data_IF_478394971841
#
_entry.id   IF_478394971841
#
_cell.length_a   1.000
_cell.length_b   1.000
_cell.length_c   1.000
_cell.angle_alpha   90.00
_cell.angle_beta   90.00
_cell.angle_gamma   90.00
#
_symmetry.space_group_name_H-M   'P 1'
#
loop_
_entity.id
_entity.type
_entity.pdbx_description
1 polymer ?
#
# COMPACT_ATOMS: atom_id res chain seq x y z
N UNK A 1 30.42 -8.70 -1.00
CA UNK A 1 29.22 -8.78 -2.37
C UNK A 1 28.09 -8.04 -1.64
N UNK A 2 27.44 -6.89 -2.27
CA UNK A 2 26.19 -6.53 -1.66
C UNK A 2 24.66 -7.34 -1.75
N UNK A 3 23.92 -7.60 -0.83
CA UNK A 3 22.86 -8.26 -0.76
C UNK A 3 21.03 -7.46 -0.70
N UNK A 4 20.82 -7.75 -1.79
CA UNK A 4 19.32 -7.42 -1.86
C UNK A 4 18.17 -8.20 -1.53
N UNK A 5 17.51 -7.39 -0.83
CA UNK A 5 15.96 -8.12 -0.72
C UNK A 5 15.05 -7.52 -1.43
N UNK A 6 14.20 -8.42 -2.00
CA UNK A 6 13.13 -8.27 -3.08
C UNK A 6 11.94 -9.20 -2.34
N UNK A 7 11.17 -7.50 -1.71
CA UNK A 7 9.57 -8.15 -1.59
C UNK A 7 8.41 -8.46 -2.71
N UNK A 8 8.06 -9.39 -2.84
CA UNK A 8 7.42 -10.18 -3.86
C UNK A 8 8.08 -11.08 -4.69
N UNK A 9 7.98 -11.97 -6.15
CA UNK A 9 8.83 -12.22 -6.98
C UNK A 9 7.52 -12.94 -8.31
N UNK A 10 6.42 -12.21 -8.30
CA UNK A 10 5.60 -12.40 -9.27
C UNK A 10 6.47 -11.83 -10.64
N UNK A 11 5.46 -11.83 -11.64
CA UNK A 11 5.90 -11.60 -12.96
C UNK A 11 6.57 -10.23 -12.90
N UNK A 12 5.89 -9.18 -12.21
CA UNK A 12 6.27 -7.63 -12.51
C UNK A 12 7.46 -7.64 -11.62
N UNK A 13 7.87 -8.44 -10.52
CA UNK A 13 9.16 -8.22 -9.67
C UNK A 13 10.40 -8.95 -10.41
N UNK A 14 10.12 -9.52 -11.28
CA UNK A 14 11.04 -10.63 -12.33
C UNK A 14 11.89 -9.62 -12.83
N UNK A 15 12.03 -8.41 -13.84
CA UNK A 15 12.80 -7.92 -14.23
C UNK A 15 13.65 -7.77 -12.89
N UNK A 16 13.48 -6.63 -11.87
CA UNK A 16 14.35 -6.23 -10.88
C UNK A 16 14.82 -7.28 -10.42
N UNK A 17 14.40 -8.33 -10.40
CA UNK A 17 15.50 -9.92 -9.63
C UNK A 17 16.35 -9.69 -10.59
N UNK A 18 16.28 -10.28 -11.93
CA UNK A 18 17.39 -10.28 -13.23
C UNK A 18 18.33 -9.30 -13.40
N UNK A 19 18.08 -8.08 -13.06
CA UNK A 19 18.80 -6.92 -13.10
C UNK A 19 19.57 -6.96 -12.09
N UNK A 20 19.10 -6.89 -10.94
CA UNK A 20 19.93 -6.66 -9.78
C UNK A 20 21.05 -8.17 -9.79
N UNK A 21 20.70 -9.44 -10.52
CA UNK A 21 22.32 -10.35 -10.57
C UNK A 21 22.81 -10.30 -11.94
N UNK A 22 22.37 -8.93 -12.66
CA UNK A 22 23.13 -9.33 -13.64
C UNK A 22 24.30 -7.60 -13.09
N UNK A 23 23.74 -7.16 -12.51
CA UNK A 23 24.72 -6.51 -11.68
C UNK A 23 25.77 -6.68 -10.35
N UNK A 24 25.75 -8.10 -10.53
CA UNK A 24 26.56 -9.08 -9.28
C UNK A 24 26.16 -8.78 -8.16
N UNK A 25 24.78 -8.57 -7.64
CA UNK A 25 24.07 -8.77 -6.35
C UNK A 25 23.26 -9.58 -5.85
N UNK A 26 23.88 -10.11 -4.53
CA UNK A 26 23.48 -11.34 -4.20
C UNK A 26 21.99 -10.74 -3.94
N UNK A 27 20.58 -12.02 -4.43
CA UNK A 27 19.34 -11.55 -4.62
C UNK A 27 19.00 -12.60 -3.52
N UNK A 28 18.05 -12.18 -2.22
CA UNK A 28 17.17 -12.69 -1.79
C UNK A 28 15.58 -12.08 -1.71
N UNK A 29 15.36 -13.23 -2.70
CA UNK A 29 13.61 -13.08 -2.96
C UNK A 29 12.17 -13.75 -1.96
N UNK A 30 11.96 -13.10 -1.53
CA UNK A 30 10.57 -13.19 -0.44
C UNK A 30 9.35 -12.98 -1.43
N UNK A 31 8.64 -14.25 -1.14
CA UNK A 31 6.68 -14.79 -1.60
C UNK A 31 6.12 -15.13 -0.92
N UNK A 32 5.17 -15.04 -0.51
CA UNK A 32 4.01 -16.51 0.10
C UNK A 32 3.59 -17.11 -1.11
N UNK A 33 3.61 -17.15 -2.57
CA UNK A 33 3.41 -18.15 -3.14
C UNK A 33 4.67 -18.67 -3.57
N UNK A 34 5.36 -20.04 -3.19
CA UNK A 34 6.39 -21.15 -3.64
C UNK A 34 6.75 -20.85 -4.76
N UNK A 35 5.84 -21.02 -5.99
CA UNK A 35 6.19 -21.20 -7.50
C UNK A 35 6.05 -19.46 -8.15
N UNK A 36 5.99 -18.59 -7.35
CA UNK A 36 6.42 -17.13 -7.74
C UNK A 36 7.72 -17.45 -8.79
N UNK A 37 7.25 -16.84 -10.16
CA UNK A 37 8.29 -16.88 -11.34
C UNK A 37 9.96 -16.14 -10.82
N UNK A 38 9.59 -15.18 -10.08
CA UNK A 38 10.81 -14.95 -10.16
C UNK A 38 11.80 -15.18 -8.77
N UNK A 39 10.99 -16.52 -7.76
CA UNK A 39 12.16 -16.99 -7.12
C UNK A 39 13.28 -18.03 -7.47
N UNK A 40 13.28 -18.72 -8.84
CA UNK A 40 13.97 -19.22 -9.52
C UNK A 40 15.49 -18.91 -10.07
N UNK A 41 15.08 -17.30 -9.78
CA UNK A 41 16.39 -16.35 -10.53
C UNK A 41 17.14 -15.69 -9.47
N UNK A 42 16.90 -15.72 -7.74
CA UNK A 42 17.42 -15.26 -6.70
C UNK A 42 18.42 -16.16 -6.88
N UNK A 43 19.13 -15.98 -5.48
CA UNK A 43 20.12 -16.97 -4.34
C UNK A 43 19.78 -17.59 -3.65
N UNK A 44 19.19 -16.58 -2.93
CA UNK A 44 18.28 -17.23 -1.44
C UNK A 44 16.59 -16.97 -1.63
N UNK A 45 15.60 -17.94 -1.56
CA UNK A 45 14.26 -17.68 -1.79
C UNK A 45 14.10 -17.84 0.10
N UNK A 46 12.82 -17.16 0.38
CA UNK A 46 11.91 -17.17 1.53
C UNK A 46 10.68 -17.19 0.93
N UNK A 47 10.17 -18.39 1.23
CA UNK A 47 8.69 -18.42 1.00
C UNK A 47 7.67 -18.13 2.61
N UNK A 48 7.26 -17.00 2.88
CA UNK A 48 6.55 -15.92 3.87
C UNK A 48 5.74 -14.87 3.10
N UNK A 49 4.94 -14.95 4.30
CA UNK A 49 3.73 -13.91 3.98
C UNK A 49 4.30 -12.29 4.14
N UNK A 50 4.35 -11.90 3.03
CA UNK A 50 5.01 -10.20 2.62
C UNK A 50 4.65 -9.41 2.91
N UNK A 51 3.36 -9.73 3.97
CA UNK A 51 2.47 -8.84 4.14
C UNK A 51 2.42 -8.53 5.96
N UNK A 52 3.21 -9.65 6.65
CA UNK A 52 3.60 -9.54 8.08
C UNK A 52 4.82 -9.25 8.38
N UNK A 53 5.16 -8.19 8.70
CA UNK A 53 6.19 -8.09 9.44
C UNK A 53 7.23 -8.78 10.35
N UNK A 54 6.22 -9.30 11.46
CA UNK A 54 6.91 -10.52 11.82
C UNK A 54 7.41 -11.54 11.49
N UNK A 55 6.40 -11.79 10.05
CA UNK A 55 7.58 -13.14 9.43
C UNK A 55 8.39 -13.17 9.00
N UNK A 56 8.23 -11.89 7.96
CA UNK A 56 9.33 -11.19 6.98
C UNK A 56 10.91 -10.85 8.08
N UNK A 57 10.74 -10.52 8.99
CA UNK A 57 11.82 -10.23 9.91
C UNK A 57 12.49 -11.59 10.53
N UNK A 58 11.60 -12.67 10.92
CA UNK A 58 11.96 -13.87 11.68
C UNK A 58 13.06 -14.71 10.76
N UNK A 59 12.33 -14.27 9.24
CA UNK A 59 13.27 -15.06 8.35
C UNK A 59 14.28 -14.69 7.68
N UNK A 60 14.31 -12.82 8.10
CA UNK A 60 15.69 -12.41 7.50
C UNK A 60 16.81 -12.00 9.02
N UNK A 61 16.11 -13.21 10.36
CA UNK A 61 16.80 -13.10 11.55
C UNK A 61 18.85 -13.60 11.58
N UNK A 62 18.66 -14.07 10.70
CA UNK A 62 20.48 -14.58 9.98
C UNK A 62 21.30 -14.19 8.53
N UNK A 63 20.18 -12.98 8.61
CA UNK A 63 20.74 -12.37 7.03
C UNK A 63 21.23 -10.85 7.05
N UNK A 64 21.89 -10.54 6.45
CA UNK A 64 22.79 -9.00 6.36
C UNK A 64 22.28 -9.05 5.28
N UNK A 65 21.50 -7.60 5.45
CA UNK A 65 20.80 -6.90 3.63
C UNK A 65 21.85 -5.60 3.82
N UNK A 66 22.25 -5.48 2.39
CA UNK A 66 22.22 -3.94 2.18
C UNK A 66 21.21 -3.06 1.71
N UNK A 67 20.37 -3.69 1.29
CA UNK A 67 18.89 -3.02 0.80
C UNK A 67 17.63 -3.74 0.81
N UNK A 68 16.58 -3.23 0.19
CA UNK A 68 15.27 -3.92 0.34
C UNK A 68 14.53 -3.19 -0.79
N UNK A 69 13.73 -3.37 -1.67
CA UNK A 69 13.16 -3.55 -2.47
C UNK A 69 11.33 -3.74 -2.88
N UNK A 70 10.70 -3.00 -3.06
CA UNK A 70 9.22 -3.83 -3.39
C UNK A 70 8.52 -3.08 -4.32
N UNK A 71 9.14 -3.44 -6.06
CA UNK A 71 8.59 -3.03 -6.85
C UNK A 71 7.28 -2.88 -7.35
N UNK A 72 6.50 -2.17 -7.76
CA UNK A 72 5.87 -2.41 -8.55
C UNK A 72 4.07 -2.54 -7.84
N UNK A 73 4.39 -2.86 -6.37
CA UNK A 73 3.36 -2.85 -5.71
C UNK A 73 3.20 -2.25 -4.55
N UNK A 74 2.29 -1.54 -3.30
CA UNK A 74 2.26 -1.19 -2.54
C UNK A 74 2.11 -2.55 -0.86
N UNK A 75 1.71 -3.23 -1.40
CA UNK A 75 1.32 -4.58 0.00
C UNK A 75 1.94 -4.58 0.80
N UNK A 76 3.45 -4.34 0.95
CA UNK A 76 4.54 -4.95 1.56
C UNK A 76 5.19 -3.55 1.66
N UNK A 77 4.70 -2.31 1.68
CA UNK A 77 5.74 -1.09 1.79
C UNK A 77 5.90 -0.82 3.38
N UNK A 78 4.38 -1.15 4.03
CA UNK A 78 4.87 -1.63 5.71
C UNK A 78 6.16 -2.32 6.32
N UNK A 79 6.18 -2.98 5.57
CA UNK A 79 7.25 -4.33 5.43
C UNK A 79 8.38 -4.14 4.89
N UNK A 80 8.45 -3.35 4.13
CA UNK A 80 9.51 -2.18 3.67
C UNK A 80 10.01 -1.12 4.48
N UNK A 81 9.60 -0.46 4.59
CA UNK A 81 9.79 0.60 5.93
C UNK A 81 10.28 -0.34 6.85
N UNK A 82 9.40 -1.13 7.82
CA UNK A 82 10.10 -1.80 8.90
C UNK A 82 11.45 -2.43 8.89
N UNK A 83 11.88 -3.35 7.57
CA UNK A 83 13.38 -3.98 7.62
C UNK A 83 13.96 -2.72 7.39
N UNK A 84 13.95 -1.38 6.75
CA UNK A 84 14.77 -0.18 6.73
C UNK A 84 14.95 0.35 8.29
N UNK A 85 14.13 0.47 9.06
CA UNK A 85 14.49 0.73 10.31
C UNK A 85 14.97 -0.32 11.15
N UNK A 86 14.71 -1.60 11.26
CA UNK A 86 15.43 -2.59 11.63
C UNK A 86 16.84 -2.72 11.78
N UNK A 87 16.88 -2.93 10.40
CA UNK A 87 18.68 -2.87 9.29
C UNK A 87 19.38 -1.66 9.54
N UNK A 88 18.74 -0.62 9.72
CA UNK A 88 19.81 0.85 9.65
C UNK A 88 19.97 1.08 8.50
N UNK A 89 18.76 0.72 7.31
CA UNK A 89 18.83 0.64 5.95
C UNK A 89 18.84 2.25 5.43
N UNK A 90 19.20 2.44 4.28
CA UNK A 90 18.42 3.76 3.17
C UNK A 90 17.06 3.34 2.80
N UNK A 91 16.15 4.03 3.13
CA UNK A 91 15.12 4.13 2.57
C UNK A 91 14.03 5.05 2.91
N UNK A 92 12.64 4.48 2.49
CA UNK A 92 11.44 5.05 3.57
C UNK A 92 11.29 4.19 4.98
N UNK A 93 10.94 4.96 5.97
CA UNK A 93 10.56 4.60 7.38
C UNK A 93 9.20 3.52 7.39
N UNK A 94 9.30 2.78 8.25
CA UNK A 94 7.80 2.08 9.03
C UNK A 94 6.23 3.22 8.37
N UNK A 95 6.61 4.49 9.22
CA UNK A 95 5.93 5.63 9.08
C UNK A 95 5.55 6.05 8.30
N UNK A 96 6.27 6.49 7.15
CA UNK A 96 6.38 7.16 6.00
C UNK A 96 5.68 6.13 5.13
N UNK A 97 6.40 4.90 4.79
CA UNK A 97 5.33 3.70 4.16
C UNK A 97 3.74 3.85 4.65
N UNK A 98 3.41 3.44 5.87
CA UNK A 98 2.47 3.76 6.16
C UNK A 98 1.29 5.23 5.89
N UNK A 99 2.07 6.13 6.21
CA UNK A 99 1.38 7.88 5.45
C UNK A 99 1.47 7.81 4.18
N UNK A 100 2.21 6.85 3.06
CA UNK A 100 1.95 6.96 1.36
C UNK A 100 0.66 5.90 1.40
N UNK A 101 0.69 5.11 1.82
CA UNK A 101 -0.24 3.85 1.51
C UNK A 101 -1.45 4.14 2.49
N UNK A 102 -1.42 4.90 3.23
CA UNK A 102 -3.00 5.18 3.58
C UNK A 102 -2.91 7.01 3.53
N UNK A 103 -4.46 6.51 1.94
CA UNK A 103 -4.87 8.02 1.66
C UNK A 103 -5.59 9.07 2.81
N UNK A 104 -6.05 8.88 4.13
CA UNK A 104 -6.67 9.77 4.87
C UNK A 104 -4.83 10.06 5.38
N UNK A 105 -4.43 9.39 6.01
CA UNK A 105 -2.72 9.84 6.91
C UNK A 105 -1.92 10.96 5.66
N UNK A 106 -2.32 10.34 4.13
CA UNK A 106 -1.66 11.49 3.46
C UNK A 106 -2.31 12.30 3.18
N UNK A 107 -3.38 12.37 3.14
CA UNK A 107 -4.04 13.91 3.38
C UNK A 107 -3.93 14.92 4.39
N UNK A 108 -3.61 14.14 5.72
CA UNK A 108 -3.33 14.89 6.57
C UNK A 108 -1.92 15.53 6.80
N UNK A 109 -0.98 14.65 6.01
CA UNK A 109 0.28 15.41 6.08
C UNK A 109 0.54 16.24 5.17
N UNK A 110 -0.27 15.96 4.05
CA UNK A 110 -0.41 17.34 2.90
C UNK A 110 -0.58 18.59 3.80
N UNK A 111 -1.94 18.50 4.26
CA UNK A 111 -2.14 19.69 5.31
C UNK A 111 -1.41 20.33 5.82
N UNK A 112 -1.07 19.33 6.75
CA UNK A 112 -0.07 20.18 8.08
C UNK A 112 1.18 20.59 7.13
N UNK A 113 1.68 20.02 6.11
CA UNK A 113 2.40 20.67 5.11
C UNK A 113 2.28 21.75 4.08
N UNK A 114 1.03 22.31 4.38
CA UNK A 114 0.68 23.15 3.28
C UNK A 114 0.55 23.21 1.84
N UNK A 115 0.66 21.77 1.49
CA UNK A 115 0.79 20.92 0.08
C UNK A 115 -1.16 21.39 -0.37
N UNK A 116 -0.76 21.53 -1.83
CA UNK A 116 -2.34 21.23 -2.39
C UNK A 116 -2.80 19.95 -2.61
N UNK A 117 -3.77 19.83 -1.79
CA UNK A 117 -4.52 18.45 -1.54
C UNK A 117 -5.95 18.80 -1.67
N UNK A 118 -7.04 18.21 -2.60
CA UNK A 118 -8.41 18.10 -2.34
C UNK A 118 -9.29 18.40 -0.80
N UNK A 119 -10.38 18.76 -0.81
CA UNK A 119 -11.19 18.50 0.47
C UNK A 119 -11.28 16.86 0.85
N UNK A 120 -10.47 16.02 1.98
CA UNK A 120 -10.82 14.74 1.89
C UNK A 120 -11.23 14.43 3.66
N UNK A 121 -12.79 14.13 3.50
CA UNK A 121 -13.17 13.74 4.88
C UNK A 121 -13.16 12.10 5.12
N UNK A 122 -12.17 11.58 6.54
CA UNK A 122 -12.94 10.48 6.45
C UNK A 122 -14.15 10.09 7.49
N UNK A 123 -14.90 9.19 6.72
CA UNK A 123 -16.23 8.48 7.25
C UNK A 123 -16.61 7.65 7.94
N UNK A 124 -17.23 7.70 9.19
CA UNK A 124 -17.70 6.26 9.73
C UNK A 124 -18.44 5.22 9.27
N UNK A 125 -19.61 5.78 8.57
CA UNK A 125 -20.55 4.91 7.65
C UNK A 125 -21.32 5.73 6.75
N UNK A 126 -21.88 5.21 5.85
CA UNK A 126 -22.62 5.33 4.52
C UNK A 126 -23.27 6.59 5.03
N UNK A 127 -24.32 6.60 6.40
CA UNK A 127 -25.18 7.75 6.47
C UNK A 127 -24.25 8.56 7.30
N UNK A 128 -22.97 8.85 7.76
CA UNK A 128 -22.25 9.74 7.91
C UNK A 128 -21.47 10.78 6.56
N UNK A 129 -21.00 9.66 5.34
CA UNK A 129 -20.58 10.08 4.76
C UNK A 129 -21.66 11.15 3.46
N UNK A 130 -22.99 10.39 3.72
CA UNK A 130 -24.05 10.71 2.66
C UNK A 130 -24.27 12.15 2.93
N UNK A 131 -24.47 12.48 5.16
CA UNK A 131 -24.32 13.68 5.36
C UNK A 131 -23.51 14.54 5.35
N UNK A 132 -22.68 14.41 4.64
CA UNK A 132 -21.15 15.12 4.51
C UNK A 132 -21.22 15.61 3.38
N UNK A 133 -21.36 14.59 2.19
CA UNK A 133 -21.77 15.27 0.68
C UNK A 133 -23.01 16.34 0.97
N UNK A 134 -23.68 15.80 1.34
CA UNK A 134 -25.13 17.07 1.35
C UNK A 134 -25.12 18.64 1.74
N UNK A 135 -23.98 18.08 2.71
CA UNK A 135 -23.75 19.83 3.54
C UNK A 135 -22.34 20.20 3.47
N UNK A 136 -21.23 19.48 3.11
CA UNK A 136 -19.95 19.96 3.21
C UNK A 136 -19.60 20.04 1.77
N UNK A 137 -19.88 19.78 1.01
CA UNK A 137 -19.37 19.62 -0.73
C UNK A 137 -20.50 20.27 -1.70
N UNK A 138 -19.64 21.90 -2.30
CA UNK A 138 -20.88 22.15 -3.54
C UNK A 138 -20.64 21.18 -4.61
N UNK A 139 -19.92 20.14 -4.72
CA UNK A 139 -19.56 19.84 -5.95
C UNK A 139 -19.69 18.03 -5.87
N UNK A 140 -20.04 17.72 -6.82
CA UNK A 140 -19.54 16.40 -7.00
C UNK A 140 -18.47 15.87 -6.28
N UNK A 141 -18.45 14.38 -5.43
CA UNK A 141 -17.20 13.74 -4.34
C UNK A 141 -17.19 12.54 -4.82
N UNK A 142 -15.85 12.22 -4.42
CA UNK A 142 -15.10 10.68 -4.94
C UNK A 142 -14.85 9.98 -3.54
N UNK A 143 -16.29 8.58 -3.98
CA UNK A 143 -15.78 7.59 -2.69
C UNK A 143 -14.59 6.87 -2.85
N UNK A 144 -13.84 6.49 -1.86
CA UNK A 144 -12.36 6.01 -1.92
C UNK A 144 -12.31 5.21 -0.95
N UNK A 145 -11.81 4.07 -0.96
CA UNK A 145 -11.27 3.35 0.25
C UNK A 145 -9.70 4.05 0.51
N UNK A 146 -9.94 3.65 1.97
CA UNK A 146 -8.82 4.47 2.76
C UNK A 146 -7.26 4.04 2.48
N UNK A 147 -7.18 2.73 1.91
CA UNK A 147 -6.14 1.61 2.00
C UNK A 147 -6.86 0.27 1.38
N UNK A 148 -6.51 0.94 -0.23
CA UNK A 148 -6.31 -0.24 -1.61
C UNK A 148 -5.95 1.05 -2.45
N UNK A 149 -5.66 -0.09 -3.56
CA UNK A 149 -4.74 0.23 -4.76
C UNK A 149 -5.51 -0.68 -6.00
N UNK A 150 -5.35 0.06 -6.91
CA UNK A 150 -5.55 -0.57 -8.31
C UNK A 150 -7.20 -0.14 -9.07
N UNK A 151 -7.41 1.12 -7.92
CA UNK A 151 -8.48 2.21 -8.52
C UNK A 151 -9.96 0.94 -8.44
N UNK A 152 -9.64 0.10 -7.29
CA UNK A 152 -10.98 -0.82 -6.95
C UNK A 152 -11.67 -0.05 -5.57
N UNK A 153 -13.02 0.04 -5.61
CA UNK A 153 -13.93 0.65 -4.55
C UNK A 153 -14.39 1.78 -4.45
N UNK A 154 -13.47 2.86 -5.92
CA UNK A 154 -14.14 3.89 -6.46
C UNK A 154 -14.75 4.71 -7.05
N UNK A 155 -15.95 4.97 -6.78
CA UNK A 155 -16.82 5.88 -7.14
C UNK A 155 -17.21 7.12 -6.98
N UNK A 156 -17.57 7.48 -8.37
CA UNK A 156 -17.90 9.30 -7.95
C UNK A 156 -19.45 9.15 -7.37
N UNK A 157 -19.70 10.60 -6.86
CA UNK A 157 -20.89 10.82 -5.88
C UNK A 157 -21.74 12.32 -6.25
N UNK A 158 -22.92 12.17 -6.35
CA UNK A 158 -23.48 13.61 -6.08
C UNK A 158 -24.48 13.87 -5.43
N UNK A 159 -24.34 15.34 -4.94
CA UNK A 159 -25.77 15.10 -4.04
C UNK A 159 -27.22 15.21 -4.77
N UNK A 160 -27.24 14.94 -5.71
CA UNK A 160 -28.84 14.28 -7.02
C UNK A 160 -28.70 12.95 -6.77
N UNK A 161 -27.76 12.66 -6.29
CA UNK A 161 -28.01 10.68 -6.14
C UNK A 161 -28.91 10.38 -5.89
N UNK A 162 -29.68 9.33 -6.22
CA UNK A 162 -30.32 8.07 -5.62
C UNK A 162 -29.18 7.57 -3.98
N UNK A 163 -29.95 7.48 -2.67
CA UNK A 163 -29.22 7.16 -1.93
C UNK A 163 -29.29 5.93 -1.53
N UNK A 164 -29.88 4.94 -2.06
CA UNK A 164 -29.38 3.62 -1.98
C UNK A 164 -28.39 3.17 -3.25
N UNK A 165 -28.29 4.56 -4.55
CA UNK A 165 -27.49 4.34 -5.15
C UNK A 165 -25.40 4.23 -4.49
N UNK A 166 -26.02 5.25 -3.48
CA UNK A 166 -24.79 6.12 -2.80
C UNK A 166 -24.57 4.87 -1.98
N UNK A 167 -25.52 4.30 -1.12
CA UNK A 167 -25.00 3.29 -0.11
C UNK A 167 -24.51 1.86 -0.56
N UNK A 168 -25.04 1.82 -2.14
CA UNK A 168 -24.12 0.77 -2.49
C UNK A 168 -22.72 0.85 -3.23
N UNK A 169 -22.14 2.11 -3.15
CA UNK A 169 -21.28 2.45 -3.62
C UNK A 169 -20.25 2.45 -2.61
N UNK A 170 -20.60 3.20 -1.00
CA UNK A 170 -20.21 3.12 0.07
C UNK A 170 -19.77 1.84 0.39
N UNK A 171 -20.29 0.77 0.40
CA UNK A 171 -20.75 -0.93 0.55
C UNK A 171 -19.34 -1.04 0.34
N UNK A 172 -19.29 -1.06 -1.28
CA UNK A 172 -18.59 -1.55 -2.18
C UNK A 172 -17.12 -0.96 -1.87
N UNK A 173 -16.67 0.82 -1.56
CA UNK A 173 -15.71 1.14 -1.12
C UNK A 173 -15.08 0.32 0.49
N UNK A 174 -15.97 0.17 1.15
CA UNK A 174 -15.94 -0.19 2.24
C UNK A 174 -15.37 -1.84 2.30
N UNK A 175 -15.84 -2.71 1.74
CA UNK A 175 -15.43 -3.93 1.28
C UNK A 175 -14.23 -3.95 0.77
N UNK A 176 -14.04 -3.41 -0.08
CA UNK A 176 -12.32 -3.21 -1.05
C UNK A 176 -11.10 -2.69 0.35
N UNK A 177 -11.90 -1.64 0.99
CA UNK A 177 -10.49 -1.35 1.96
C UNK A 177 -10.40 -2.24 3.31
N UNK A 178 -8.85 -2.06 2.79
CA UNK A 178 -8.09 -3.02 4.13
C UNK A 178 -8.17 -2.91 5.76
N UNK A 179 -8.49 -1.27 5.67
CA UNK A 179 -8.47 -1.02 7.39
C UNK A 179 -10.05 -0.69 7.41
N UNK A 180 -11.24 -1.03 6.29
CA UNK A 180 -12.49 -0.77 6.80
C UNK A 180 -12.97 0.73 6.92
N UNK A 181 -12.40 1.46 6.24
CA UNK A 181 -12.91 2.50 6.13
C UNK A 181 -12.18 3.27 4.65
N UNK A 182 -13.61 4.40 4.74
CA UNK A 182 -13.77 5.13 3.78
C UNK A 182 -13.57 6.39 3.72
N UNK A 183 -13.16 7.22 2.70
CA UNK A 183 -12.99 8.67 2.39
C UNK A 183 -13.89 8.91 1.43
N UNK A 184 -14.68 9.82 1.84
CA UNK A 184 -15.28 11.27 0.52
C UNK A 184 -14.23 12.22 0.40
N UNK A 185 -14.19 12.55 -0.86
CA UNK A 185 -13.49 13.29 -1.48
C UNK A 185 -13.50 14.27 -2.55
N UNK A 186 -13.30 15.83 -2.38
CA UNK A 186 -13.69 16.28 -3.75
C UNK A 186 -13.01 16.51 -5.06
#
# INVERSE_FOLDING_TARGET
>A
MKKLLVLAAGILQLPVIKKAKEMGIYVIAADGNPNAVGLKYADKVLVVNITSEEEVLRALREEQIDGVIHPCSEVSMSVMGRINDEFGLSGITREQAIRATNKHLMREAFENGNAPSPKSILTVNAEDAWSRLQNEFDTDAILKPSRNSGSRGIAKVSRDMDKGAFNRAYDEALRESRDHSVLIEQ
#
